data_IF_240257332022
#
_entry.id   IF_240257332022
#
_cell.length_a   1.000
_cell.length_b   1.000
_cell.length_c   1.000
_cell.angle_alpha   90.00
_cell.angle_beta   90.00
_cell.angle_gamma   90.00
#
_symmetry.space_group_name_H-M   'P 1'
#
loop_
_entity.id
_entity.type
_entity.pdbx_description
1 polymer ?
#
# COMPACT_ATOMS: atom_id res chain seq x y z
N UNK A 1 -28.48 29.36 -16.36
CA UNK A 1 -27.97 27.80 -15.51
C UNK A 1 -27.46 26.54 -16.44
N UNK A 2 -26.63 25.88 -15.87
CA UNK A 2 -26.76 24.71 -15.50
C UNK A 2 -27.66 24.01 -15.79
N UNK A 3 -27.73 22.27 -16.66
CA UNK A 3 -28.49 21.68 -15.97
C UNK A 3 -28.76 20.93 -14.57
N UNK A 4 -29.44 20.98 -13.91
CA UNK A 4 -28.97 19.95 -12.52
C UNK A 4 -28.45 18.93 -12.64
N UNK A 5 -27.43 18.64 -12.06
CA UNK A 5 -27.08 17.62 -11.98
C UNK A 5 -27.45 16.13 -12.11
N UNK A 6 -27.84 15.29 -13.14
CA UNK A 6 -28.06 14.37 -13.42
C UNK A 6 -28.76 13.48 -12.37
N UNK A 7 -29.66 13.36 -11.62
CA UNK A 7 -29.34 12.15 -9.89
C UNK A 7 -28.69 10.46 -10.93
N UNK A 8 -27.72 10.26 -10.33
CA UNK A 8 -27.28 9.09 -10.64
C UNK A 8 -27.96 8.06 -10.19
N UNK A 9 -28.02 7.26 -11.26
CA UNK A 9 -28.99 6.25 -11.10
C UNK A 9 -29.31 5.48 -9.75
N UNK A 10 -29.75 4.75 -9.63
CA UNK A 10 -29.99 4.22 -7.91
C UNK A 10 -28.94 2.56 -8.26
N UNK A 11 -29.00 2.34 -9.39
CA UNK A 11 -28.00 1.44 -9.85
C UNK A 11 -26.28 1.20 -9.87
N UNK A 12 -25.87 2.70 -9.87
CA UNK A 12 -24.29 2.94 -8.85
C UNK A 12 -24.80 2.96 -7.92
N UNK A 13 -25.42 3.76 -6.94
CA UNK A 13 -25.53 3.64 -5.89
C UNK A 13 -25.70 2.33 -4.97
N UNK A 14 -26.50 1.67 -5.39
CA UNK A 14 -26.11 0.43 -4.72
C UNK A 14 -25.02 -0.71 -5.00
N UNK A 15 -24.80 -0.71 -6.06
CA UNK A 15 -23.43 -1.02 -6.71
C UNK A 15 -22.22 -0.50 -5.87
N UNK A 16 -22.02 1.12 -5.25
CA UNK A 16 -20.94 1.03 -4.60
C UNK A 16 -21.45 0.70 -2.59
N UNK A 17 -22.94 1.05 -2.57
CA UNK A 17 -23.28 0.17 -1.14
C UNK A 17 -23.07 -1.02 -0.98
N UNK A 18 -22.63 -2.11 -1.97
CA UNK A 18 -22.37 -3.46 -1.95
C UNK A 18 -21.08 -3.76 -1.94
N UNK A 19 -20.38 -2.70 -2.11
CA UNK A 19 -18.84 -2.56 -2.35
C UNK A 19 -18.71 -2.79 -0.63
N UNK A 20 -18.64 -1.53 -0.10
CA UNK A 20 -18.83 -1.02 1.18
C UNK A 20 -19.18 -2.21 2.15
N UNK A 21 -20.10 -2.46 1.90
CA UNK A 21 -20.67 -3.86 2.70
C UNK A 21 -19.80 -4.80 2.77
N UNK A 22 -18.74 -5.15 2.03
CA UNK A 22 -17.56 -6.39 1.93
C UNK A 22 -16.50 -5.71 2.42
N UNK A 23 -16.22 -4.65 3.18
CA UNK A 23 -15.09 -4.74 3.44
C UNK A 23 -15.23 -3.99 4.83
N UNK A 24 -13.85 -4.80 5.57
CA UNK A 24 -13.68 -4.44 6.63
C UNK A 24 -12.69 -3.37 7.34
N UNK A 25 -11.86 -2.85 6.04
CA UNK A 25 -10.93 -1.72 6.18
C UNK A 25 -10.87 -1.25 4.58
N UNK A 26 -10.53 0.41 5.05
CA UNK A 26 -10.73 1.40 4.09
C UNK A 26 -9.26 1.75 4.15
N UNK A 27 -8.56 1.99 2.98
CA UNK A 27 -7.00 2.88 2.80
C UNK A 27 -7.48 3.71 2.12
N UNK A 28 -7.55 5.04 3.27
CA UNK A 28 -7.06 6.14 2.72
C UNK A 28 -5.79 6.83 1.94
N UNK A 29 -5.91 7.06 0.69
CA UNK A 29 -5.01 7.74 -0.26
C UNK A 29 -4.29 8.83 0.22
N UNK A 30 -3.17 8.92 -0.04
CA UNK A 30 -2.86 10.30 0.14
C UNK A 30 -2.83 11.50 1.68
N UNK A 31 -3.16 10.20 2.56
CA UNK A 31 -3.19 10.79 4.16
C UNK A 31 -2.54 11.83 4.56
N UNK A 32 -1.07 12.60 4.02
CA UNK A 32 -0.48 13.51 3.67
C UNK A 32 -1.73 14.70 3.64
N UNK A 33 -2.72 14.38 3.10
CA UNK A 33 -3.02 15.94 2.41
C UNK A 33 -4.86 16.06 3.01
N UNK A 34 -4.73 15.39 3.90
CA UNK A 34 -5.82 15.33 5.00
C UNK A 34 -5.59 16.75 6.40
N UNK A 35 -3.59 16.56 6.72
CA UNK A 35 -3.03 17.98 7.59
C UNK A 35 -2.97 18.65 6.39
N UNK A 36 -1.94 18.43 5.41
CA UNK A 36 -1.76 19.70 4.32
C UNK A 36 -1.82 19.16 3.21
N UNK A 37 -2.26 19.85 1.87
CA UNK A 37 -1.88 19.30 0.45
C UNK A 37 -1.66 20.86 -0.30
N UNK A 38 -1.14 20.49 -1.39
CA UNK A 38 0.01 21.57 -2.17
C UNK A 38 -1.29 21.47 -3.51
N UNK A 39 -1.57 22.92 -3.08
CA UNK A 39 -2.93 23.67 -4.03
C UNK A 39 -2.18 24.45 -5.32
N UNK A 40 -2.33 23.81 -6.46
CA UNK A 40 -1.64 24.55 -7.65
C UNK A 40 -3.49 25.35 -8.61
N UNK A 41 -3.06 26.61 -8.94
CA UNK A 41 -3.32 27.42 -9.95
C UNK A 41 -3.94 26.79 -10.93
N UNK A 42 -4.99 26.41 -11.59
CA UNK A 42 -5.48 26.33 -12.68
C UNK A 42 -4.67 26.62 -13.86
N UNK A 43 -4.67 27.81 -13.74
CA UNK A 43 -3.63 28.40 -15.18
C UNK A 43 -2.10 28.32 -14.32
N UNK A 44 -1.44 27.57 -13.74
CA UNK A 44 -0.26 27.36 -13.52
C UNK A 44 0.35 26.55 -14.71
N UNK A 45 1.10 26.45 -15.03
CA UNK A 45 1.75 25.53 -16.20
C UNK A 45 2.51 24.58 -15.51
N UNK A 46 3.27 24.56 -14.50
CA UNK A 46 3.86 23.77 -13.68
C UNK A 46 3.35 23.42 -12.10
N UNK A 47 3.72 22.23 -11.91
CA UNK A 47 3.21 22.48 -10.05
C UNK A 47 4.41 22.82 -9.12
N UNK A 48 5.32 23.64 -9.73
CA UNK A 48 6.14 24.24 -8.60
C UNK A 48 5.33 25.55 -8.62
N UNK A 49 4.48 26.14 -8.96
CA UNK A 49 4.03 27.13 -8.79
C UNK A 49 2.60 26.98 -8.03
N UNK A 50 2.59 26.55 -7.04
CA UNK A 50 1.74 26.05 -5.95
C UNK A 50 2.24 26.64 -5.03
N UNK A 51 1.29 26.08 -3.71
CA UNK A 51 1.43 26.42 -2.49
C UNK A 51 0.57 25.63 -1.36
N UNK A 52 0.94 25.35 0.00
CA UNK A 52 0.56 24.43 0.77
C UNK A 52 -0.59 25.01 1.55
N UNK A 53 -1.65 23.91 1.70
CA UNK A 53 -2.91 24.53 2.27
C UNK A 53 -3.43 23.58 3.09
N UNK A 54 -3.84 24.28 4.91
CA UNK A 54 -4.18 23.49 5.40
C UNK A 54 -5.62 22.80 5.50
N UNK A 55 -5.31 21.35 5.77
CA UNK A 55 -6.43 19.88 5.45
C UNK A 55 -7.45 20.26 6.92
N UNK A 56 -8.33 19.36 6.60
CA UNK A 56 -9.34 19.60 7.45
C UNK A 56 -8.78 18.86 8.75
N UNK A 57 -7.62 18.22 9.07
CA UNK A 57 -7.37 17.63 10.07
C UNK A 57 -8.02 16.81 11.05
N UNK A 58 -7.55 16.81 12.32
CA UNK A 58 -8.48 16.07 13.46
C UNK A 58 -10.03 16.26 13.25
N UNK A 59 -10.12 17.25 12.95
CA UNK A 59 -11.73 17.96 13.27
C UNK A 59 -12.72 16.85 12.05
N UNK A 60 -12.02 16.25 10.80
CA UNK A 60 -12.56 15.40 9.99
C UNK A 60 -12.66 14.16 10.71
N UNK A 61 -11.91 13.60 11.42
CA UNK A 61 -11.78 12.15 11.80
C UNK A 61 -12.66 12.69 13.07
N UNK A 62 -12.49 13.37 13.88
CA UNK A 62 -13.28 13.43 14.97
C UNK A 62 -14.83 13.42 14.77
N UNK A 63 -15.50 14.32 13.72
CA UNK A 63 -16.69 14.10 13.27
C UNK A 63 -17.12 12.99 12.43
N UNK A 64 -16.69 11.62 12.32
CA UNK A 64 -16.45 10.95 11.44
C UNK A 64 -16.80 9.73 12.35
N UNK A 65 -15.53 9.75 13.87
CA UNK A 65 -15.50 8.80 14.77
C UNK A 65 -16.85 9.03 15.75
N UNK A 66 -17.68 10.33 15.89
CA UNK A 66 -18.99 10.81 16.47
C UNK A 66 -19.87 10.09 15.72
N UNK A 67 -19.77 9.83 13.91
CA UNK A 67 -21.19 9.84 13.43
C UNK A 67 -21.18 8.40 13.15
N UNK A 68 -19.93 7.49 13.40
CA UNK A 68 -19.65 6.26 12.91
C UNK A 68 -18.89 5.44 13.98
N UNK A 69 -18.60 5.61 14.99
CA UNK A 69 -17.47 5.16 15.98
C UNK A 69 -16.13 4.69 15.64
N UNK A 70 -15.71 3.81 16.15
CA UNK A 70 -14.64 3.09 15.45
C UNK A 70 -13.72 3.16 13.73
N UNK A 71 -13.49 3.62 13.45
CA UNK A 71 -12.86 3.83 11.82
C UNK A 71 -11.53 2.72 11.75
N UNK A 72 -12.04 2.00 10.72
CA UNK A 72 -11.13 0.55 10.24
C UNK A 72 -10.63 1.45 9.16
N UNK A 73 -9.64 2.11 9.46
CA UNK A 73 -8.89 3.06 8.22
C UNK A 73 -7.31 2.74 8.44
N UNK A 74 -6.85 2.74 7.23
CA UNK A 74 -5.20 2.63 6.98
C UNK A 74 -4.63 3.81 6.11
N UNK A 75 -4.01 4.39 6.71
CA UNK A 75 -3.57 5.77 6.38
C UNK A 75 -2.39 5.50 4.76
N UNK A 76 -2.61 5.83 4.03
CA UNK A 76 -1.41 5.98 2.74
C UNK A 76 -0.80 7.02 3.37
N UNK A 77 0.44 6.93 3.79
CA UNK A 77 1.98 7.80 4.45
C UNK A 77 3.08 7.22 3.75
N UNK A 78 3.40 7.61 2.53
CA UNK A 78 4.20 7.33 1.49
C UNK A 78 4.49 8.55 1.36
N UNK A 79 6.37 8.40 0.69
CA UNK A 79 6.80 9.93 0.99
C UNK A 79 7.15 10.77 1.79
N UNK A 80 7.00 11.31 1.60
CA UNK A 80 7.40 12.55 2.30
C UNK A 80 6.32 12.96 3.61
N UNK A 81 6.84 11.92 4.70
CA UNK A 81 5.65 12.32 6.20
C UNK A 81 6.48 13.52 6.91
N UNK A 82 5.53 14.23 7.36
CA UNK A 82 6.17 15.09 8.70
C UNK A 82 5.64 14.62 9.72
N UNK A 83 6.42 15.27 10.96
CA UNK A 83 5.98 14.59 12.17
C UNK A 83 4.31 15.14 12.84
N UNK A 84 4.02 16.02 11.82
CA UNK A 84 2.50 16.47 12.11
C UNK A 84 1.64 15.53 11.56
N UNK A 85 1.70 14.71 10.23
CA UNK A 85 1.04 14.06 9.22
C UNK A 85 1.32 12.70 10.30
N UNK A 86 2.26 12.34 10.92
CA UNK A 86 2.19 11.13 11.69
C UNK A 86 1.54 11.32 13.05
N UNK A 87 1.93 12.44 13.78
CA UNK A 87 0.43 12.78 14.85
C UNK A 87 -0.77 12.50 14.60
N UNK A 88 -0.96 13.19 13.51
CA UNK A 88 -2.54 13.20 12.79
C UNK A 88 -2.67 11.83 12.89
N UNK A 89 -2.34 10.98 12.09
CA UNK A 89 -2.71 9.35 11.87
C UNK A 89 -2.44 8.42 13.40
N UNK A 90 -1.84 9.26 14.28
CA UNK A 90 -0.97 8.28 15.16
C UNK A 90 -2.80 8.47 16.45
N UNK A 91 -2.89 9.99 16.53
CA UNK A 91 -4.08 10.62 17.16
C UNK A 91 -5.36 9.36 17.09
N UNK A 92 -5.48 8.88 16.31
CA UNK A 92 -6.66 8.19 15.56
C UNK A 92 -6.71 6.70 15.69
N UNK A 93 -4.99 6.32 15.92
CA UNK A 93 -4.99 4.88 15.32
C UNK A 93 -4.88 4.40 14.28
N UNK A 94 -4.44 4.71 13.31
CA UNK A 94 -4.39 4.26 12.27
C UNK A 94 -3.36 3.82 11.72
N UNK A 95 -3.52 2.62 11.32
CA UNK A 95 -2.09 1.72 11.03
C UNK A 95 -1.53 2.44 9.68
N UNK A 96 -0.22 2.97 9.76
CA UNK A 96 0.48 3.61 8.45
C UNK A 96 1.23 1.83 7.11
N UNK A 97 1.60 2.38 5.88
CA UNK A 97 1.75 1.57 5.38
C UNK A 97 3.25 1.37 5.00
N UNK A 98 4.20 0.29 5.01
CA UNK A 98 5.44 -0.40 5.05
C UNK A 98 5.58 -1.36 3.95
N UNK A 99 6.12 -0.50 2.81
CA UNK A 99 6.25 -1.11 1.62
C UNK A 99 8.01 -1.64 1.80
N UNK A 100 8.02 -2.93 1.49
CA UNK A 100 9.38 -3.73 1.50
C UNK A 100 10.15 -3.35 0.34
N UNK A 101 9.97 -3.08 -1.04
CA UNK A 101 10.57 -2.60 -1.85
C UNK A 101 11.16 -1.55 -2.21
N UNK A 102 10.83 -0.46 -0.81
CA UNK A 102 11.77 0.69 -0.28
C UNK A 102 12.57 0.61 0.41
N UNK A 103 12.74 -0.34 1.31
CA UNK A 103 13.61 -0.86 2.23
C UNK A 103 15.07 -1.27 2.26
N UNK A 104 15.25 -1.40 1.01
CA UNK A 104 17.00 -1.45 0.84
C UNK A 104 17.58 -0.31 0.70
N UNK A 105 16.60 1.31 0.15
CA UNK A 105 18.03 2.13 -0.29
C UNK A 105 17.81 3.04 0.56
N UNK A 106 19.25 4.04 1.41
CA UNK A 106 19.13 4.71 2.03
C UNK A 106 20.12 3.53 3.59
N UNK A 107 19.48 4.33 4.49
CA UNK A 107 20.60 3.96 6.28
C UNK A 107 19.88 3.03 6.75
N UNK A 108 20.21 2.66 7.70
CA UNK A 108 19.46 1.66 9.03
C UNK A 108 18.58 2.03 9.61
N UNK A 109 18.09 3.81 9.45
CA UNK A 109 17.11 4.36 10.02
C UNK A 109 15.52 4.18 8.86
N UNK A 110 16.21 4.03 7.39
CA UNK A 110 15.00 3.29 6.48
C UNK A 110 14.01 3.18 7.48
N UNK A 111 12.51 3.48 7.55
CA UNK A 111 10.66 3.39 8.04
C UNK A 111 10.62 2.41 7.25
N UNK A 112 11.24 1.55 6.20
CA UNK A 112 10.57 0.86 5.38
C UNK A 112 11.44 -0.78 5.92
N UNK A 113 12.32 -0.97 6.59
CA UNK A 113 12.93 -2.04 6.76
C UNK A 113 12.50 -2.76 8.19
N UNK A 114 12.82 -3.81 7.69
CA UNK A 114 11.83 -4.69 8.83
C UNK A 114 11.73 -4.52 10.35
N UNK A 115 12.95 -4.08 10.61
CA UNK A 115 13.49 -4.02 12.12
C UNK A 115 12.96 -2.92 12.64
N UNK A 116 12.64 -1.66 11.74
CA UNK A 116 12.00 -0.28 12.36
C UNK A 116 10.03 -0.43 12.05
N UNK A 117 9.97 -1.71 11.25
CA UNK A 117 8.77 -1.80 11.61
C UNK A 117 8.01 -1.46 13.04
N UNK A 118 6.47 -0.64 12.87
CA UNK A 118 5.67 -0.47 13.94
C UNK A 118 4.56 -1.80 14.03
N UNK A 119 3.93 -1.83 15.25
CA UNK A 119 3.01 -3.14 15.22
C UNK A 119 1.91 -2.16 14.34
N UNK A 120 1.82 -0.79 14.50
CA UNK A 120 0.34 -0.03 14.10
C UNK A 120 0.62 0.08 12.77
N UNK A 121 1.17 -1.03 11.89
CA UNK A 121 1.27 -0.54 10.39
C UNK A 121 0.63 -1.71 9.49
N UNK A 122 0.45 -1.97 8.01
CA UNK A 122 0.30 -2.69 7.26
C UNK A 122 1.78 -2.77 6.21
N UNK A 123 2.21 -4.14 6.27
CA UNK A 123 2.98 -3.89 5.84
C UNK A 123 2.89 -4.89 4.20
N UNK A 124 3.79 -4.67 2.97
CA UNK A 124 3.46 -4.92 1.74
C UNK A 124 4.39 -5.50 1.06
N UNK A 125 5.24 -6.36 0.27
CA UNK A 125 5.73 -6.71 -0.77
C UNK A 125 6.08 -5.45 -1.32
N UNK A 126 4.72 -5.04 -2.25
CA UNK A 126 4.56 -3.99 -2.99
C UNK A 126 2.98 -4.19 -3.08
N UNK A 127 2.58 -2.62 -3.75
CA UNK A 127 1.43 -1.90 -4.08
C UNK A 127 1.03 -2.48 -5.34
N UNK A 128 -0.32 -2.08 -5.64
CA UNK A 128 -0.69 -1.93 -7.00
C UNK A 128 0.33 -1.13 -8.12
N UNK A 129 0.50 0.11 -7.27
CA UNK A 129 1.71 1.17 -7.94
C UNK A 129 3.35 0.27 -8.10
N UNK A 130 3.29 -0.54 -7.71
CA UNK A 130 4.92 -1.36 -7.75
C UNK A 130 4.79 -2.24 -8.81
N UNK A 131 6.11 -2.46 -8.85
CA UNK A 131 6.52 -3.90 -9.93
C UNK A 131 6.02 -4.86 -9.55
N UNK A 132 5.91 -6.33 -9.70
CA UNK A 132 5.96 -7.30 -8.83
C UNK A 132 7.14 -7.56 -8.03
N UNK A 133 7.14 -8.43 -7.26
CA UNK A 133 8.64 -8.53 -6.42
C UNK A 133 9.57 -9.12 -7.22
N UNK A 134 8.71 -10.15 -7.71
CA UNK A 134 10.28 -10.09 -8.95
C UNK A 134 10.39 -9.64 -10.04
N UNK A 135 9.79 -9.26 -10.65
CA UNK A 135 10.08 -7.84 -11.85
C UNK A 135 10.81 -6.92 -11.34
N UNK A 136 10.87 -6.48 -10.20
CA UNK A 136 11.43 -5.51 -9.44
C UNK A 136 12.94 -5.44 -9.03
N UNK A 137 13.08 -7.19 -8.43
CA UNK A 137 14.23 -7.68 -8.08
C UNK A 137 15.07 -7.78 -9.20
N UNK A 138 14.34 -8.53 -10.58
CA UNK A 138 15.35 -8.58 -11.88
C UNK A 138 15.86 -6.91 -12.77
N UNK A 139 15.08 -6.14 -12.12
CA UNK A 139 15.38 -5.13 -12.64
C UNK A 139 16.50 -4.29 -11.72
N UNK A 140 16.76 -4.61 -10.90
CA UNK A 140 17.72 -3.40 -9.82
C UNK A 140 18.90 -4.18 -10.72
N UNK A 141 19.89 -2.44 -10.52
CA UNK A 141 21.34 -2.75 -10.84
C UNK A 141 21.89 -3.96 -9.68
N UNK A 142 23.37 -4.52 -9.96
CA UNK A 142 23.80 -5.21 -9.38
C UNK A 142 24.39 -4.91 -7.84
N UNK A 143 24.30 -3.61 -7.73
CA UNK A 143 24.96 -2.96 -6.43
C UNK A 143 23.64 -2.86 -5.31
N UNK A 144 22.41 -2.69 -5.94
CA UNK A 144 21.07 -2.75 -5.20
C UNK A 144 20.55 -3.80 -5.07
N UNK A 145 20.83 -5.10 -5.95
CA UNK A 145 20.23 -6.55 -5.71
C UNK A 145 21.39 -6.95 -4.49
N UNK A 146 22.95 -6.65 -4.62
CA UNK A 146 23.83 -7.02 -3.58
C UNK A 146 23.27 -6.48 -2.20
N UNK A 147 22.94 -5.32 -1.97
CA UNK A 147 22.07 -5.09 -0.92
C UNK A 147 20.76 -5.97 -0.32
N UNK A 148 19.88 -6.01 -1.29
CA UNK A 148 18.83 -6.86 -0.95
C UNK A 148 19.26 -8.27 -0.55
N UNK A 149 20.14 -8.71 -0.93
CA UNK A 149 20.45 -9.98 -0.62
C UNK A 149 21.66 -10.38 0.00
N UNK A 150 22.29 -9.58 0.68
CA UNK A 150 22.72 -9.28 2.16
C UNK A 150 21.88 -9.07 3.62
N UNK A 151 20.54 -8.28 2.94
CA UNK A 151 19.52 -8.36 4.05
C UNK A 151 18.62 -9.76 3.97
N UNK A 152 18.55 -10.37 3.32
CA UNK A 152 17.95 -11.85 2.86
C UNK A 152 18.69 -12.87 3.60
N UNK A 153 18.21 -13.36 4.85
CA UNK A 153 19.04 -14.54 5.60
C UNK A 153 19.53 -16.11 4.29
N UNK A 154 20.62 -15.93 4.01
CA UNK A 154 21.16 -17.21 3.02
C UNK A 154 20.38 -18.75 3.06
N UNK A 155 18.85 -18.97 4.01
CA UNK A 155 18.58 -19.86 4.00
C UNK A 155 17.28 -19.70 3.86
N UNK A 156 16.93 -18.27 2.88
CA UNK A 156 15.54 -17.97 2.32
C UNK A 156 15.24 -18.44 1.07
N UNK A 157 13.93 -18.70 0.92
CA UNK A 157 13.57 -19.51 -0.59
C UNK A 157 13.90 -17.95 -1.53
N UNK A 158 14.79 -18.34 -3.09
CA UNK A 158 14.82 -17.01 -3.74
C UNK A 158 13.72 -16.02 -3.89
N UNK A 159 13.52 -15.31 -4.92
CA UNK A 159 12.35 -14.04 -4.76
C UNK A 159 11.69 -14.76 -5.72
N UNK A 160 10.13 -14.42 -5.02
CA UNK A 160 9.57 -13.43 -4.24
C UNK A 160 9.36 -14.25 -2.97
N UNK A 161 9.44 -14.80 -2.57
CA UNK A 161 9.19 -16.03 -1.52
C UNK A 161 9.96 -15.21 -0.51
N UNK A 162 11.07 -14.64 -0.50
CA UNK A 162 12.36 -14.30 0.59
C UNK A 162 11.57 -13.15 1.12
N UNK A 163 11.35 -11.93 0.25
CA UNK A 163 10.39 -11.09 0.52
C UNK A 163 9.51 -11.10 1.22
N UNK A 164 8.39 -12.29 0.47
CA UNK A 164 7.17 -12.97 1.39
C UNK A 164 7.23 -12.78 2.70
N UNK A 165 7.95 -13.76 3.06
CA UNK A 165 8.29 -14.66 4.22
C UNK A 165 8.95 -13.64 5.29
N UNK A 166 9.74 -12.29 4.84
CA UNK A 166 10.40 -10.88 5.16
C UNK A 166 8.92 -10.13 6.27
N UNK A 167 7.61 -9.78 4.68
CA UNK A 167 6.83 -9.24 5.04
C UNK A 167 5.72 -9.78 6.19
N UNK A 168 5.90 -11.81 6.38
CA UNK A 168 5.09 -12.24 6.98
C UNK A 168 5.60 -12.08 8.77
N UNK A 169 7.00 -12.07 8.43
CA UNK A 169 7.80 -12.36 9.95
C UNK A 169 8.03 -10.87 10.75
N UNK A 170 7.73 -9.80 9.69
CA UNK A 170 7.75 -8.27 10.44
C UNK A 170 7.10 -8.12 11.78
N UNK A 171 7.05 -6.97 12.30
CA UNK A 171 6.49 -6.66 13.17
C UNK A 171 4.93 -5.69 13.26
N UNK A 172 4.68 -5.57 11.86
CA UNK A 172 3.45 -5.01 11.28
C UNK A 172 2.00 -6.04 11.50
N UNK A 173 1.29 -4.71 12.14
CA UNK A 173 0.09 -5.89 12.79
C UNK A 173 -0.73 -6.34 11.39
N UNK A 174 -1.03 -6.02 10.20
CA UNK A 174 -1.43 -6.59 9.01
C UNK A 174 0.11 -6.76 7.88
N UNK A 175 -0.31 -8.16 7.05
CA UNK A 175 0.19 -8.27 5.93
C UNK A 175 -0.24 -8.52 5.03
N UNK A 176 -0.06 -7.73 3.96
CA UNK A 176 -0.44 -7.69 2.14
C UNK A 176 0.25 -8.25 1.42
N UNK A 177 -0.05 -9.41 0.99
CA UNK A 177 0.95 -9.96 -0.19
C UNK A 177 -0.09 -9.99 -1.80
N UNK A 178 0.65 -9.28 -2.66
CA UNK A 178 0.19 -9.50 -4.32
C UNK A 178 -0.52 -10.81 -4.59
N UNK A 179 -1.58 -10.99 -5.45
CA UNK A 179 -1.17 -12.53 -6.30
C UNK A 179 -0.06 -12.83 -6.75
N UNK A 180 0.23 -11.65 -7.96
CA UNK A 180 1.35 -11.94 -8.42
C UNK A 180 2.77 -11.95 -7.92
N UNK A 181 2.96 -11.86 -7.00
CA UNK A 181 4.08 -12.26 -5.83
C UNK A 181 3.97 -13.90 -5.56
N UNK A 182 2.87 -14.10 -4.69
CA UNK A 182 2.41 -15.80 -5.11
C UNK A 182 2.20 -16.93 -6.35
N UNK A 183 2.24 -16.19 -7.45
CA UNK A 183 2.51 -16.77 -8.43
C UNK A 183 3.73 -16.87 -9.34
N UNK A 184 4.82 -16.29 -8.62
CA UNK A 184 6.07 -15.79 -8.74
C UNK A 184 6.49 -15.55 -10.45
N UNK A 185 5.10 -14.10 -10.31
CA UNK A 185 5.31 -13.80 -11.66
C UNK A 185 5.95 -12.27 -12.18
N UNK A 186 6.70 -12.65 -13.16
CA UNK A 186 7.54 -10.98 -13.47
C UNK A 186 6.65 -9.55 -13.61
N UNK A 187 7.61 -8.90 -14.44
CA UNK A 187 6.86 -6.90 -14.51
C UNK A 187 5.63 -7.60 -15.85
N UNK A 188 5.71 -8.35 -16.09
CA UNK A 188 4.38 -8.62 -17.47
C UNK A 188 3.08 -8.93 -16.62
N UNK A 189 2.51 -8.86 -15.15
CA UNK A 189 1.14 -8.92 -14.27
C UNK A 189 1.65 -7.39 -13.60
N UNK A 190 2.74 -6.45 -13.65
CA UNK A 190 1.89 -5.48 -13.41
C UNK A 190 0.88 -5.09 -12.90
N UNK A 191 0.37 -4.40 -11.72
CA UNK A 191 -1.56 -3.93 -11.91
C UNK A 191 -1.01 -2.71 -12.36
N UNK A 192 -0.49 -1.16 -12.19
CA UNK A 192 -0.89 -0.16 -12.51
C UNK A 192 1.06 0.25 -12.63
N UNK A 193 1.36 1.43 -13.78
CA UNK A 193 2.52 1.94 -13.98
C UNK A 193 2.15 3.79 -13.40
N UNK A 194 2.23 3.98 -12.51
CA UNK A 194 1.81 5.37 -12.11
C UNK A 194 2.85 6.44 -13.39
N UNK A 195 1.53 7.27 -13.87
CA UNK A 195 2.48 8.34 -14.61
C UNK A 195 1.91 7.98 -16.44
N UNK A 196 1.71 6.69 -16.59
CA UNK A 196 1.10 5.92 -17.58
C UNK A 196 -0.76 5.95 -17.87
N UNK A 197 -1.01 6.39 -18.95
CA UNK A 197 -2.49 6.60 -19.34
C UNK A 197 -3.18 4.87 -19.97
N UNK A 198 -2.20 3.96 -20.35
CA UNK A 198 -3.00 2.80 -21.07
C UNK A 198 -2.47 1.31 -20.20
N UNK A 199 -2.87 0.56 -20.41
CA UNK A 199 -2.06 -0.82 -20.20
C UNK A 199 -2.61 -1.06 -18.67
N UNK A 200 -3.28 -0.44 -17.21
CA UNK A 200 -3.30 -0.31 -16.49
C UNK A 200 -4.09 -0.85 -16.04
N UNK A 201 -4.48 -2.01 -14.64
CA UNK A 201 -5.59 -2.13 -13.95
C UNK A 201 -6.25 -3.50 -15.09
N UNK A 202 -5.58 -3.99 -16.13
CA UNK A 202 -5.69 -5.08 -17.42
C UNK A 202 -5.81 -6.28 -16.21
N UNK A 203 -4.49 -6.79 -15.47
CA UNK A 203 -3.53 -7.86 -15.57
C UNK A 203 -5.60 -8.98 -14.39
N UNK A 204 -5.29 -10.13 -15.04
CA UNK A 204 -5.86 -10.67 -14.33
C UNK A 204 -5.64 -12.19 -14.05
N UNK A 205 -5.96 -13.18 -13.60
CA UNK A 205 -5.27 -14.73 -13.67
C UNK A 205 -6.60 -15.41 -13.28
N UNK A 206 -6.57 -17.11 -13.47
CA UNK A 206 -7.25 -17.68 -13.58
C UNK A 206 -7.10 -18.74 -12.04
N UNK A 207 -7.90 -19.64 -12.35
CA UNK A 207 -7.50 -20.83 -10.99
C UNK A 207 -6.53 -21.60 -11.04
N UNK A 208 -6.80 -22.11 -12.37
CA UNK A 208 -5.82 -23.18 -13.36
C UNK A 208 -4.35 -22.67 -13.10
N UNK A 209 -4.07 -21.31 -12.87
CA UNK A 209 -2.75 -20.91 -12.85
C UNK A 209 -2.25 -21.01 -11.63
N UNK A 210 -2.94 -20.94 -10.23
CA UNK A 210 -2.35 -21.46 -8.74
C UNK A 210 -1.92 -22.69 -8.87
N UNK A 211 -0.65 -22.64 -8.45
CA UNK A 211 -0.20 -23.55 -8.10
C UNK A 211 -0.79 -24.87 -6.37
N UNK A 212 -0.64 -25.95 -7.18
CA UNK A 212 -1.56 -27.13 -6.16
C UNK A 212 -1.23 -26.75 -4.56
N UNK A 213 -0.41 -26.54 -4.40
CA UNK A 213 0.35 -26.90 -2.53
C UNK A 213 0.48 -25.30 -2.54
N UNK A 214 0.08 -24.20 -2.97
CA UNK A 214 0.13 -22.90 -2.94
C UNK A 214 -0.16 -22.42 -1.17
N UNK A 215 -1.82 -22.73 -1.10
CA UNK A 215 -2.10 -22.69 -0.11
C UNK A 215 -1.63 -23.13 1.35
N UNK A 216 -0.88 -24.97 1.19
CA UNK A 216 -0.20 -25.35 2.05
C UNK A 216 1.23 -24.57 2.84
N UNK A 217 1.78 -24.07 1.34
CA UNK A 217 3.19 -23.08 1.50
C UNK A 217 2.19 -21.61 2.14
N UNK A 218 1.60 -20.86 2.11
CA UNK A 218 0.88 -19.63 2.67
C UNK A 218 0.76 -20.10 4.32
N UNK A 219 -0.39 -21.33 4.12
CA UNK A 219 -0.48 -21.61 5.78
C UNK A 219 1.12 -21.86 6.66
N UNK A 220 1.93 -22.28 6.48
CA UNK A 220 3.14 -22.96 6.29
C UNK A 220 4.12 -21.45 7.36
N UNK A 221 4.27 -20.57 5.92
CA UNK A 221 4.71 -19.60 6.52
C UNK A 221 3.97 -18.62 7.51
N UNK A 222 2.54 -18.60 7.47
CA UNK A 222 1.86 -18.07 8.16
C UNK A 222 1.85 -18.39 9.87
N UNK A 223 1.91 -20.00 10.28
CA UNK A 223 1.53 -20.05 11.09
C UNK A 223 3.12 -20.21 11.83
N UNK A 224 3.97 -20.40 10.84
CA UNK A 224 6.01 -19.89 11.35
C UNK A 224 5.58 -18.73 11.53
N UNK A 225 5.03 -17.53 11.20
CA UNK A 225 4.62 -16.05 11.30
C UNK A 225 4.10 -15.56 12.83
N UNK A 226 3.71 -16.80 13.39
CA UNK A 226 2.65 -17.05 14.19
C UNK A 226 1.38 -15.55 14.33
N UNK A 227 1.34 -15.23 13.31
CA UNK A 227 0.05 -14.75 12.12
C UNK A 227 -1.31 -15.79 12.04
N UNK A 228 -1.23 -17.07 12.61
CA UNK A 228 -2.26 -18.02 12.87
C UNK A 228 -3.37 -17.88 13.40
#
# INVERSE_FOLDING_TARGET
PPPPPQTYTETKSSAASDVYKRQDMLRLDHFRGFEKYWEIPATAETAVDGCWITGPGAALFERLQQDFGELPLVAEDLGIITPEVDALRLQFGFPGMKILQFAFGGGDDNPYLPVNHEALSVVYTGTHDNNTTLGWYKSLADADREKVDEYMPADLPGMPWALIKTALESKSGLAIIPMQDLLELGSEARMNTPGTSGGNWSWRFSWDQVPAKLDRRIRTLTEHAGRG
#
